data_IF_637758928664
#
_entry.id   IF_637758928664
#
_cell.length_a   1.000
_cell.length_b   1.000
_cell.length_c   1.000
_cell.angle_alpha   90.00
_cell.angle_beta   90.00
_cell.angle_gamma   90.00
#
_symmetry.space_group_name_H-M   'P 1'
#
loop_
_entity.id
_entity.type
_entity.pdbx_description
1 polymer ?
#
# COMPACT_ATOMS: atom_id res chain seq x y z
N UNK A 1 20.32 1.15 8.53
CA UNK A 1 18.28 1.41 8.84
C UNK A 1 17.97 0.37 8.99
N UNK A 2 16.96 0.52 10.58
CA UNK A 2 16.30 -1.03 10.50
C UNK A 2 15.02 -0.76 9.72
N UNK A 3 14.79 -1.72 9.04
CA UNK A 3 13.16 -2.05 8.51
C UNK A 3 12.46 -2.07 9.41
N UNK A 4 11.34 -1.60 9.41
CA UNK A 4 10.10 -2.25 10.12
C UNK A 4 9.71 -3.15 9.78
N UNK A 5 9.93 -4.69 10.76
CA UNK A 5 9.81 -5.59 10.40
C UNK A 5 8.35 -6.10 10.53
N UNK A 6 7.72 -5.09 10.49
CA UNK A 6 5.85 -5.33 10.63
C UNK A 6 5.20 -4.61 9.51
N UNK A 7 4.96 -5.03 8.59
CA UNK A 7 4.06 -4.33 7.30
C UNK A 7 2.90 -3.95 8.04
N UNK A 8 2.30 -3.39 8.28
CA UNK A 8 0.50 -2.65 7.98
C UNK A 8 -0.23 -3.23 7.02
N UNK A 9 -1.02 -4.75 6.95
CA UNK A 9 -1.61 -5.13 6.08
C UNK A 9 -2.09 -4.24 5.00
N UNK A 10 -2.53 -3.23 5.18
CA UNK A 10 -2.80 -1.86 4.50
C UNK A 10 -2.63 -2.58 2.97
N UNK A 11 -2.99 -2.28 1.96
CA UNK A 11 -2.96 -2.51 0.53
C UNK A 11 -2.17 -1.46 -0.07
N UNK A 12 -1.52 -0.35 0.58
CA UNK A 12 -0.95 0.28 -0.07
C UNK A 12 0.60 -0.02 0.42
N UNK A 13 0.81 -0.22 1.47
CA UNK A 13 1.61 -0.74 2.63
C UNK A 13 2.14 -2.05 1.50
N UNK A 14 1.37 -3.01 1.34
CA UNK A 14 2.02 -4.03 0.97
C UNK A 14 2.22 -3.77 -0.62
N UNK A 15 1.80 -2.96 -1.48
CA UNK A 15 2.17 -2.49 -2.72
C UNK A 15 3.74 -1.78 -2.87
N UNK A 16 3.47 -1.23 -1.90
CA UNK A 16 4.59 -0.06 -1.93
C UNK A 16 5.99 -0.77 -1.07
N UNK A 17 5.97 -1.51 -0.35
CA UNK A 17 7.05 -2.43 0.38
C UNK A 17 7.04 -3.82 -0.13
N UNK A 18 6.17 -4.45 -0.51
CA UNK A 18 6.36 -5.68 -1.46
C UNK A 18 6.47 -5.87 -2.50
N UNK A 19 5.88 -4.72 -3.63
CA UNK A 19 5.50 -4.95 -4.91
C UNK A 19 6.89 -3.84 -5.44
N UNK A 20 6.85 -2.95 -4.84
CA UNK A 20 8.08 -2.02 -5.34
C UNK A 20 9.27 -1.78 -4.95
N UNK A 21 9.24 -2.98 -3.66
CA UNK A 21 10.53 -3.32 -3.10
C UNK A 21 11.03 -1.82 -2.13
N UNK A 22 10.24 -1.09 -1.76
CA UNK A 22 10.61 0.31 -1.33
C UNK A 22 9.83 0.76 -0.21
N UNK A 23 10.75 1.67 0.55
CA UNK A 23 10.05 2.39 1.55
C UNK A 23 8.76 3.42 1.32
N UNK A 24 7.89 3.78 1.95
CA UNK A 24 6.65 4.83 1.71
C UNK A 24 7.08 5.96 1.79
N UNK A 25 8.29 6.36 2.82
CA UNK A 25 8.72 7.83 2.44
C UNK A 25 9.69 7.80 1.46
N UNK A 26 10.73 6.94 1.12
CA UNK A 26 10.95 6.98 -0.35
C UNK A 26 10.43 7.12 -1.86
N UNK A 27 8.99 6.79 -1.67
CA UNK A 27 7.97 6.25 -2.67
C UNK A 27 7.74 7.86 -2.55
N UNK A 28 6.88 8.35 -1.57
CA UNK A 28 6.45 10.03 -0.75
C UNK A 28 7.53 10.45 -1.99
N UNK A 29 9.14 10.81 -0.92
CA UNK A 29 9.66 11.52 -2.07
C UNK A 29 9.98 12.04 -3.43
N UNK A 30 10.07 10.03 -3.64
CA UNK A 30 10.23 10.38 -6.04
C UNK A 30 9.22 10.88 -6.37
N UNK A 31 7.67 10.72 -5.62
CA UNK A 31 6.61 10.78 -6.17
C UNK A 31 5.98 12.53 -5.93
N UNK A 32 6.52 13.21 -5.30
CA UNK A 32 5.66 13.75 -4.31
C UNK A 32 4.29 14.02 -3.62
N UNK A 33 4.68 12.93 -2.46
CA UNK A 33 3.25 12.65 -2.10
C UNK A 33 3.70 13.06 -0.71
N UNK A 34 2.88 14.07 0.43
CA UNK A 34 3.08 13.94 1.46
C UNK A 34 3.13 12.32 2.36
N UNK A 35 4.00 12.64 3.14
CA UNK A 35 4.03 11.23 4.14
C UNK A 35 3.02 10.96 4.91
N UNK A 36 3.10 12.07 5.92
CA UNK A 36 1.79 12.22 6.93
C UNK A 36 0.39 11.91 6.10
N UNK A 37 -0.25 12.57 4.64
CA UNK A 37 -1.53 12.28 4.05
C UNK A 37 -1.40 10.60 3.71
N UNK A 38 -0.56 9.95 3.11
CA UNK A 38 -0.21 8.56 2.68
C UNK A 38 -1.01 7.40 4.31
N UNK A 39 0.52 8.05 5.28
CA UNK A 39 -0.22 7.31 6.93
C UNK A 39 -1.42 7.76 6.98
N UNK A 40 -2.22 8.45 7.07
CA UNK A 40 -3.36 9.06 7.14
C UNK A 40 -4.51 8.13 6.48
N UNK A 41 -4.51 7.91 5.03
CA UNK A 41 -5.21 6.87 4.44
C UNK A 41 -4.92 5.17 5.04
N UNK A 42 -3.77 5.32 5.60
CA UNK A 42 -3.47 3.36 5.87
C UNK A 42 -3.85 3.49 7.02
N UNK A 43 -4.06 4.54 8.03
CA UNK A 43 -4.51 4.79 9.63
C UNK A 43 -5.87 4.94 9.60
N UNK A 44 -6.24 5.35 8.81
CA UNK A 44 -8.09 5.88 8.70
C UNK A 44 -8.65 4.45 7.69
N UNK A 45 -8.04 3.08 7.24
CA UNK A 45 -8.28 2.35 6.36
C UNK A 45 -9.45 2.24 4.71
N UNK A 46 -8.64 3.41 4.48
CA UNK A 46 -9.11 4.23 3.59
C UNK A 46 -8.94 2.82 2.29
N UNK A 47 -10.17 3.06 1.61
CA UNK A 47 -10.97 1.85 0.81
C UNK A 47 -9.97 2.68 -0.44
N UNK A 48 -9.87 1.21 -1.10
CA UNK A 48 -8.65 1.76 -2.84
C UNK A 48 -9.49 2.97 -3.79
N UNK A 49 -10.81 2.12 -3.85
CA UNK A 49 -11.71 2.71 -4.35
C UNK A 49 -11.83 4.65 -4.34
N UNK A 50 -11.77 4.99 -3.35
CA UNK A 50 -11.52 6.79 -2.81
C UNK A 50 -9.88 6.96 -3.12
N UNK A 51 -9.06 5.86 -3.59
CA UNK A 51 -7.70 7.31 -3.58
C UNK A 51 -7.60 7.36 -4.87
N UNK A 52 -6.84 8.86 -4.17
CA UNK A 52 -6.84 9.89 -5.83
C UNK A 52 -6.04 8.82 -6.52
N UNK A 53 -6.55 9.43 -8.11
CA UNK A 53 -6.37 8.97 -9.19
C UNK A 53 -4.64 8.83 -9.67
N UNK A 54 -4.04 10.18 -9.14
CA UNK A 54 -2.63 10.35 -9.03
C UNK A 54 -1.63 10.24 -8.09
N UNK A 55 -2.23 9.18 -7.12
CA UNK A 55 -1.46 8.10 -6.53
C UNK A 55 -1.35 6.64 -7.19
N UNK A 56 -2.82 6.65 -7.88
CA UNK A 56 -2.41 4.90 -8.42
C UNK A 56 -2.05 5.30 -9.91
N UNK A 57 -1.58 6.48 -10.63
CA UNK A 57 -0.80 6.54 -11.75
C UNK A 57 0.68 6.65 -10.82
N UNK A 58 0.83 7.39 -10.46
CA UNK A 58 2.42 7.31 -9.80
C UNK A 58 2.97 5.65 -9.04
N UNK A 59 1.97 5.12 -8.42
CA UNK A 59 2.26 3.61 -8.39
C UNK A 59 2.63 3.32 -9.89
N UNK A 60 1.85 3.38 -10.75
CA UNK A 60 1.73 2.65 -12.30
C UNK A 60 3.70 2.88 -12.92
N UNK A 61 4.06 4.38 -12.42
CA UNK A 61 5.17 4.81 -12.86
C UNK A 61 5.96 4.39 -12.25
N UNK A 62 6.35 3.72 -10.64
CA UNK A 62 6.95 3.06 -10.28
C UNK A 62 7.22 1.42 -10.01
N UNK A 63 5.74 1.16 -11.01
CA UNK A 63 6.03 -0.59 -11.49
C UNK A 63 6.64 -0.79 -12.38
N UNK A 64 6.09 0.53 -13.48
CA UNK A 64 6.16 0.47 -14.95
C UNK A 64 4.98 -0.59 -15.47
N UNK A 65 3.70 -0.22 -14.76
CA UNK A 65 2.73 -1.19 -15.23
C UNK A 65 1.40 -0.68 -15.52
N UNK A 66 0.67 -0.39 -16.28
CA UNK A 66 -0.41 0.39 -16.24
C UNK A 66 -1.36 0.60 -15.04
N UNK A 67 -2.39 1.63 -15.01
CA UNK A 67 -2.76 1.77 -14.13
C UNK A 67 -3.97 1.00 -13.53
N UNK A 68 -4.55 -0.19 -14.85
CA UNK A 68 -5.79 -0.85 -14.75
C UNK A 68 -4.96 -2.48 -13.83
N UNK A 69 -3.99 -2.79 -14.05
CA UNK A 69 -3.14 -3.68 -13.40
C UNK A 69 -2.85 -3.46 -11.84
N UNK A 70 -2.46 -1.93 -11.82
CA UNK A 70 -1.74 -1.54 -10.31
C UNK A 70 -3.40 -1.45 -9.47
N UNK A 71 -4.00 -1.49 -10.17
CA UNK A 71 -5.74 -0.89 -9.31
C UNK A 71 -6.08 -2.52 -8.91
N UNK A 72 -6.28 -3.55 -10.38
CA UNK A 72 -6.67 -4.21 -9.80
C UNK A 72 -5.87 -5.11 -8.44
N UNK A 73 -4.55 -5.02 -8.85
CA UNK A 73 -3.82 -5.74 -7.37
C UNK A 73 -4.12 -4.93 -6.14
N UNK A 74 -4.12 -3.90 -6.07
CA UNK A 74 -4.51 -3.22 -4.82
C UNK A 74 -5.66 -3.89 -4.31
N UNK A 75 -6.81 -3.93 -5.29
CA UNK A 75 -8.24 -4.35 -5.00
C UNK A 75 -8.14 -6.12 -4.52
N UNK A 76 -7.17 -6.77 -4.85
CA UNK A 76 -6.57 -8.00 -4.70
C UNK A 76 -6.11 -8.16 -2.56
N UNK A 77 -5.70 -7.26 -2.71
CA UNK A 77 -4.71 -7.07 -1.62
C UNK A 77 -6.07 -6.33 -0.58
N UNK A 78 -7.10 -5.23 -1.08
CA UNK A 78 -8.15 -4.51 -0.36
C UNK A 78 -8.68 -5.90 0.52
N UNK A 79 -9.01 -7.19 -0.83
CA UNK A 79 -9.96 -8.10 -0.32
C UNK A 79 -8.75 -9.30 0.72
N UNK A 80 -8.35 -9.42 0.49
CA UNK A 80 -7.54 -10.60 1.27
C UNK A 80 -7.37 -9.35 2.57
N UNK A 81 -6.82 -8.78 3.15
CA UNK A 81 -7.08 -7.51 4.35
C UNK A 81 -8.15 -7.76 4.41
N UNK A 82 -9.32 -7.59 3.95
CA UNK A 82 -10.39 -7.54 4.28
C UNK A 82 -11.12 -8.76 5.32
N UNK A 83 -10.63 -9.98 4.46
CA UNK A 83 -10.95 -11.30 4.90
C UNK A 83 -10.37 -11.89 6.10
N UNK A 84 -8.85 -11.44 6.29
CA UNK A 84 -8.32 -11.46 7.10
C UNK A 84 -8.49 -10.30 8.60
N UNK A 85 -9.57 -9.45 8.71
CA UNK A 85 -9.89 -8.60 9.64
C UNK A 85 -11.26 -9.52 10.39
N UNK A 86 -11.97 -9.96 9.09
CA UNK A 86 -13.36 -10.82 9.22
C UNK A 86 -13.24 -12.13 9.55
N UNK A 87 -11.94 -13.05 10.14
CA UNK A 87 -11.21 -13.62 10.48
C UNK A 87 -10.80 -13.64 12.03
N UNK A 88 -11.09 -12.52 12.72
CA UNK A 88 -10.00 -12.31 13.35
C UNK A 88 -8.51 -12.36 13.78
N UNK A 89 -7.82 -12.62 12.76
CA UNK A 89 -6.73 -12.90 12.75
C UNK A 89 -5.77 -11.42 12.94
N UNK A 90 -5.51 -11.08 14.34
CA UNK A 90 -4.20 -10.49 14.75
C UNK A 90 -3.33 -10.21 13.56
N UNK A 91 -3.40 -9.01 12.56
CA UNK A 91 -2.66 -9.16 11.33
C UNK A 91 -1.35 -8.60 12.16
N UNK A 92 -0.11 -9.41 12.37
CA UNK A 92 0.96 -9.05 11.84
C UNK A 92 1.59 -9.55 11.48
N UNK A 93 2.06 -10.06 9.76
CA UNK A 93 2.48 -10.54 9.17
C UNK A 93 3.93 -9.97 9.35
N UNK A 94 5.05 -10.95 9.89
CA UNK A 94 6.28 -11.10 9.72
C UNK A 94 7.20 -11.85 8.67
N UNK A 95 7.64 -10.64 7.50
CA UNK A 95 8.30 -10.73 6.30
C UNK A 95 9.61 -11.73 6.45
N UNK A 96 9.78 -12.38 6.51
CA UNK A 96 10.76 -13.60 5.83
C UNK A 96 12.04 -13.20 4.92
#
# INVERSE_FOLDING_TARGET
MTTNKYVYPHPINLYIISYLDMPVDQFCALYGFIQSTVATWVSRDRKVETLPASFIYALSLASSRDMSFVYEKLLDYQETYLKELEQGQKIKKEIE
#
